data_IF_098674764867
#
_entry.id   IF_098674764867
#
_cell.length_a   1.000
_cell.length_b   1.000
_cell.length_c   1.000
_cell.angle_alpha   90.00
_cell.angle_beta   90.00
_cell.angle_gamma   90.00
#
_symmetry.space_group_name_H-M   'P 1'
#
loop_
_entity.id
_entity.type
_entity.pdbx_description
1 polymer ?
#
# COMPACT_ATOMS: atom_id res chain seq x y z
N UNK A 1 55.05 -76.17 -5.25
CA UNK A 1 54.39 -75.16 -6.35
C UNK A 1 52.80 -74.52 -5.30
N UNK A 2 53.25 -73.57 -3.99
CA UNK A 2 53.08 -72.47 -4.04
C UNK A 2 52.19 -72.03 -5.18
N UNK A 3 50.76 -71.39 -4.81
CA UNK A 3 50.19 -69.99 -4.26
C UNK A 3 49.65 -69.83 -3.55
N UNK A 4 49.73 -68.81 -2.26
CA UNK A 4 48.75 -68.26 -1.46
C UNK A 4 47.86 -67.48 -2.46
N UNK A 5 46.40 -66.84 -2.13
CA UNK A 5 46.19 -65.72 -1.98
C UNK A 5 45.12 -65.56 -1.09
N UNK A 6 45.50 -64.44 -0.45
CA UNK A 6 45.36 -63.91 0.97
C UNK A 6 44.34 -63.16 0.64
N UNK A 7 43.28 -62.51 1.72
CA UNK A 7 42.98 -61.08 1.84
C UNK A 7 41.24 -61.10 0.85
N UNK A 8 40.13 -60.86 1.63
CA UNK A 8 39.08 -60.58 1.26
C UNK A 8 38.18 -60.41 2.80
N UNK A 9 38.86 -60.05 3.83
CA UNK A 9 38.29 -59.66 5.04
C UNK A 9 38.32 -58.31 5.35
N UNK A 10 38.62 -57.62 4.61
CA UNK A 10 38.00 -55.91 4.98
C UNK A 10 38.21 -55.01 4.10
N UNK A 11 36.50 -54.84 3.79
CA UNK A 11 36.02 -53.76 2.99
C UNK A 11 34.30 -53.76 2.75
N UNK A 12 34.07 -54.02 4.19
CA UNK A 12 32.55 -53.89 4.47
C UNK A 12 32.15 -53.03 6.01
N UNK A 13 32.71 -52.13 6.09
CA UNK A 13 32.78 -50.99 7.37
C UNK A 13 32.01 -49.64 7.04
N UNK A 14 32.00 -49.18 5.45
CA UNK A 14 31.98 -47.82 5.36
C UNK A 14 31.19 -47.82 3.37
N UNK A 15 30.05 -47.76 4.19
CA UNK A 15 28.82 -47.59 3.44
C UNK A 15 27.67 -46.55 4.31
N UNK A 16 28.07 -46.24 5.26
CA UNK A 16 27.29 -45.49 6.03
C UNK A 16 26.85 -44.36 5.55
N UNK A 17 26.22 -43.96 4.23
CA UNK A 17 25.78 -42.64 3.74
C UNK A 17 24.46 -42.70 3.42
N UNK A 18 23.74 -42.66 4.11
CA UNK A 18 21.98 -42.64 3.68
C UNK A 18 21.86 -41.38 3.23
N UNK A 19 22.15 -41.20 2.06
CA UNK A 19 22.35 -39.77 1.43
C UNK A 19 20.39 -39.83 1.69
N UNK A 20 20.55 -38.61 2.63
CA UNK A 20 19.64 -38.07 2.40
C UNK A 20 19.19 -36.74 1.51
N UNK A 21 18.96 -37.63 0.32
CA UNK A 21 18.48 -36.97 -0.53
C UNK A 21 17.03 -36.37 -0.41
N UNK A 22 17.13 -34.73 0.24
CA UNK A 22 15.85 -34.49 0.19
C UNK A 22 14.86 -34.86 -0.75
N UNK A 23 14.04 -35.50 -0.55
CA UNK A 23 12.79 -35.11 -1.01
C UNK A 23 12.64 -33.92 -1.47
N UNK A 24 12.55 -33.40 -3.08
CA UNK A 24 12.34 -32.51 -3.59
C UNK A 24 11.13 -31.43 -2.87
N UNK A 25 11.07 -30.75 -1.90
CA UNK A 25 9.61 -30.46 -1.65
C UNK A 25 8.75 -29.98 -2.41
N UNK A 26 7.62 -31.02 -2.79
CA UNK A 26 6.68 -30.71 -4.14
C UNK A 26 5.59 -29.48 -3.51
N UNK A 27 6.33 -28.52 -4.34
CA UNK A 27 5.61 -26.82 -4.27
C UNK A 27 3.78 -27.04 -4.07
N UNK A 28 3.20 -26.47 -3.49
CA UNK A 28 1.75 -26.67 -3.45
C UNK A 28 1.22 -26.15 -4.33
N UNK A 29 0.22 -27.05 -4.82
CA UNK A 29 -0.62 -26.59 -6.45
C UNK A 29 -1.86 -26.05 -6.37
N UNK A 30 -2.27 -25.57 -4.38
CA UNK A 30 -3.99 -25.18 -4.46
C UNK A 30 -3.72 -23.61 -4.42
N UNK A 31 -2.77 -23.23 -4.98
CA UNK A 31 -2.46 -21.61 -5.00
C UNK A 31 -1.13 -21.31 -6.20
N UNK A 32 -0.82 -20.12 -6.42
CA UNK A 32 -0.50 -19.49 -7.94
C UNK A 32 -0.34 -18.57 -7.94
N UNK A 33 0.78 -17.75 -7.70
CA UNK A 33 1.19 -16.12 -7.96
C UNK A 33 1.72 -15.67 -9.47
N UNK A 34 0.86 -14.68 -10.17
CA UNK A 34 1.41 -14.66 -11.32
C UNK A 34 1.90 -12.73 -11.14
N UNK A 35 3.07 -12.79 -11.15
CA UNK A 35 3.33 -11.59 -11.68
C UNK A 35 3.64 -10.49 -12.40
N UNK A 36 3.28 -9.52 -12.95
CA UNK A 36 3.32 -8.73 -14.38
C UNK A 36 4.63 -7.81 -14.25
N UNK A 37 5.32 -8.18 -15.03
CA UNK A 37 6.64 -7.75 -15.02
C UNK A 37 7.21 -7.97 -16.78
N UNK A 38 7.37 -6.57 -17.76
CA UNK A 38 7.90 -6.25 -18.99
C UNK A 38 9.58 -6.34 -19.07
N UNK A 39 10.15 -5.80 -17.87
CA UNK A 39 11.95 -5.73 -17.87
C UNK A 39 12.50 -7.04 -17.21
N UNK A 40 12.35 -7.81 -18.12
CA UNK A 40 13.38 -9.27 -17.71
C UNK A 40 14.61 -8.63 -16.86
N UNK A 41 15.22 -7.92 -17.22
CA UNK A 41 16.24 -7.67 -15.87
C UNK A 41 15.66 -7.63 -14.52
N UNK A 42 15.16 -6.92 -14.21
CA UNK A 42 14.40 -7.08 -12.59
C UNK A 42 14.13 -8.03 -12.15
N UNK A 43 14.52 -9.34 -12.61
CA UNK A 43 14.50 -10.70 -11.68
C UNK A 43 16.06 -11.06 -11.43
N UNK A 44 16.81 -10.62 -12.09
CA UNK A 44 17.85 -10.71 -11.51
C UNK A 44 18.78 -9.88 -10.98
N UNK A 45 18.12 -8.27 -10.45
CA UNK A 45 18.38 -7.86 -9.46
C UNK A 45 18.45 -8.51 -8.04
N UNK A 46 19.55 -8.64 -7.57
CA UNK A 46 18.84 -9.30 -5.93
C UNK A 46 18.59 -8.48 -5.18
N UNK A 47 18.24 -6.71 -5.02
CA UNK A 47 17.62 -5.80 -4.08
C UNK A 47 16.17 -5.41 -4.57
N UNK A 48 15.68 -6.26 -5.86
CA UNK A 48 14.55 -5.99 -6.45
C UNK A 48 13.64 -6.32 -5.65
N UNK A 49 12.27 -5.82 -5.31
CA UNK A 49 10.86 -6.22 -4.71
C UNK A 49 10.50 -7.67 -5.71
N UNK A 50 10.92 -7.74 -7.18
CA UNK A 50 10.80 -9.06 -7.85
C UNK A 50 11.38 -10.58 -7.11
N UNK A 51 12.80 -9.86 -7.19
CA UNK A 51 13.32 -11.17 -6.49
C UNK A 51 13.41 -11.44 -5.38
N UNK A 52 13.00 -10.36 -4.22
CA UNK A 52 13.00 -10.50 -2.98
C UNK A 52 11.30 -11.88 -2.37
N UNK A 53 10.44 -11.09 -3.27
CA UNK A 53 9.34 -11.74 -3.35
C UNK A 53 9.16 -13.42 -4.34
N UNK A 54 10.44 -13.49 -4.70
CA UNK A 54 10.82 -15.07 -5.84
C UNK A 54 11.50 -15.72 -4.76
N UNK A 55 12.57 -15.26 -4.29
CA UNK A 55 13.08 -16.11 -2.64
C UNK A 55 11.91 -16.36 -1.45
N UNK A 56 11.19 -15.53 -1.44
CA UNK A 56 10.16 -15.59 -0.26
C UNK A 56 9.18 -16.73 -0.66
N UNK A 57 8.63 -16.91 -1.81
CA UNK A 57 7.91 -17.90 -2.47
C UNK A 57 8.58 -18.93 -2.29
N UNK A 58 9.77 -19.57 -2.33
CA UNK A 58 10.46 -20.72 -1.98
C UNK A 58 9.89 -21.17 -0.66
N UNK A 59 10.15 -20.20 0.20
CA UNK A 59 10.53 -20.38 2.00
C UNK A 59 8.57 -20.58 2.08
N UNK A 60 8.03 -19.70 1.40
CA UNK A 60 6.56 -20.05 1.74
C UNK A 60 5.88 -21.51 0.50
N UNK A 61 7.18 -21.79 0.30
CA UNK A 61 6.44 -23.22 -0.44
C UNK A 61 5.45 -23.15 -1.65
N UNK A 62 5.58 -22.30 -1.91
CA UNK A 62 4.24 -21.47 -3.10
C UNK A 62 5.08 -21.07 -4.90
N UNK A 63 4.21 -21.44 -5.31
CA UNK A 63 4.28 -21.08 -7.13
C UNK A 63 3.99 -19.53 -7.10
N UNK A 64 5.46 -18.96 -8.15
CA UNK A 64 5.31 -17.87 -8.37
C UNK A 64 6.34 -17.56 -9.65
N UNK A 65 5.13 -17.14 -10.90
CA UNK A 65 5.67 -17.19 -12.54
C UNK A 65 5.58 -15.60 -12.64
N UNK A 66 6.42 -14.92 -13.28
CA UNK A 66 6.33 -13.67 -14.21
C UNK A 66 6.16 -13.92 -15.25
N UNK A 67 5.25 -13.25 -16.07
CA UNK A 67 4.56 -12.85 -17.18
C UNK A 67 4.61 -11.49 -17.30
N UNK A 68 4.70 -11.77 -18.89
CA UNK A 68 4.99 -10.52 -19.35
C UNK A 68 6.61 -9.98 -20.12
N UNK A 69 7.64 -11.30 -19.63
CA UNK A 69 8.84 -10.63 -20.00
C UNK A 69 8.92 -10.61 -21.04
N UNK A 70 10.32 -9.30 -21.81
CA UNK A 70 10.78 -9.08 -22.53
C UNK A 70 9.21 -8.50 -23.55
N UNK A 71 8.02 -7.95 -23.34
CA UNK A 71 7.37 -7.88 -23.88
C UNK A 71 7.28 -5.82 -23.95
N UNK A 72 6.73 -5.27 -24.74
CA UNK A 72 6.50 -3.63 -24.97
C UNK A 72 5.22 -3.66 -24.12
N UNK A 73 5.69 -2.58 -22.92
CA UNK A 73 4.35 -2.12 -21.99
C UNK A 73 3.96 -1.08 -22.60
N UNK A 74 2.55 -1.25 -22.93
CA UNK A 74 1.55 -0.10 -23.80
C UNK A 74 0.67 -0.17 -22.82
N UNK A 75 0.79 0.35 -21.99
CA UNK A 75 -0.06 0.40 -20.20
C UNK A 75 -0.77 -0.29 -19.09
N UNK A 76 -1.51 -0.08 -17.87
CA UNK A 76 -1.94 -1.05 -17.60
C UNK A 76 -2.98 -1.65 -17.86
N UNK A 77 -3.67 -1.25 -19.17
CA UNK A 77 -4.46 -2.63 -19.27
C UNK A 77 -3.97 -3.82 -19.83
N UNK A 78 -2.60 -4.02 -20.43
CA UNK A 78 -1.55 -4.80 -20.77
C UNK A 78 -1.65 -5.93 -19.79
N UNK A 79 -1.28 -5.93 -18.78
CA UNK A 79 -1.31 -7.49 -17.79
C UNK A 79 -2.28 -8.18 -18.17
N UNK A 80 -3.91 -7.50 -18.56
CA UNK A 80 -4.60 -8.81 -18.71
C UNK A 80 -4.45 -9.42 -20.09
N UNK A 81 -3.83 -8.93 -21.16
CA UNK A 81 -3.74 -9.22 -22.98
C UNK A 81 -3.04 -10.80 -22.60
N UNK A 82 -2.06 -10.98 -21.54
CA UNK A 82 -0.78 -12.23 -21.80
C UNK A 82 -1.43 -13.36 -20.67
N UNK A 83 -2.72 -12.58 -20.56
CA UNK A 83 -2.90 -13.54 -18.92
C UNK A 83 -3.46 -14.96 -19.34
N UNK A 84 -4.32 -14.49 -20.02
CA UNK A 84 -5.29 -15.48 -20.58
C UNK A 84 -5.26 -17.15 -20.97
N UNK A 85 -3.53 -17.36 -21.80
CA UNK A 85 -3.31 -18.31 -22.05
C UNK A 85 -2.36 -19.07 -20.84
N UNK A 86 -2.21 -18.68 -19.79
CA UNK A 86 -2.16 -19.24 -18.34
C UNK A 86 -2.73 -19.45 -17.90
N UNK A 87 -3.99 -19.03 -17.46
CA UNK A 87 -5.30 -19.03 -16.77
C UNK A 87 -5.93 -20.20 -17.46
N UNK A 88 -6.03 -20.39 -18.94
CA UNK A 88 -6.49 -21.81 -19.37
C UNK A 88 -5.78 -22.71 -19.20
N UNK A 89 -4.79 -23.06 -18.83
CA UNK A 89 -3.55 -23.89 -18.57
C UNK A 89 -3.24 -24.76 -17.09
N UNK A 90 -4.10 -23.70 -16.41
CA UNK A 90 -4.03 -23.60 -15.01
C UNK A 90 -5.27 -24.52 -14.38
N UNK A 91 -4.89 -25.23 -12.99
CA UNK A 91 -5.86 -26.32 -12.60
C UNK A 91 -7.33 -25.23 -12.11
N UNK A 92 -8.38 -25.80 -12.55
CA UNK A 92 -9.83 -24.74 -12.28
C UNK A 92 -9.96 -24.66 -10.64
N UNK A 93 -9.33 -25.41 -10.03
CA UNK A 93 -9.05 -25.05 -8.56
C UNK A 93 -7.85 -24.53 -7.69
N UNK A 94 -7.31 -24.46 -8.62
CA UNK A 94 -6.37 -23.18 -8.53
C UNK A 94 -6.25 -21.98 -7.66
N UNK A 95 -6.36 -21.47 -7.00
CA UNK A 95 -6.19 -20.18 -6.38
C UNK A 95 -5.17 -19.65 -7.04
N UNK A 96 -5.46 -18.19 -8.33
CA UNK A 96 -4.55 -16.98 -8.57
C UNK A 96 -4.31 -16.03 -8.44
N UNK A 97 -3.46 -15.39 -7.98
CA UNK A 97 -3.06 -14.33 -7.42
C UNK A 97 -2.49 -13.64 -8.55
N UNK A 98 -2.97 -12.59 -8.98
CA UNK A 98 -2.39 -11.60 -9.85
C UNK A 98 -2.28 -10.26 -9.09
N UNK A 99 -0.61 -9.86 -9.13
CA UNK A 99 0.20 -9.07 -8.96
C UNK A 99 0.76 -7.73 -9.12
N UNK A 100 0.99 -6.87 -9.25
CA UNK A 100 2.19 -6.45 -9.58
C UNK A 100 3.43 -6.29 -9.60
N UNK A 101 4.66 -6.22 -9.94
CA UNK A 101 5.94 -7.05 -9.73
C UNK A 101 6.88 -6.02 -9.20
N UNK A 102 6.76 -4.57 -9.09
CA UNK A 102 7.53 -3.42 -8.94
C UNK A 102 7.49 -3.03 -7.79
N UNK A 103 6.43 -2.99 -7.24
CA UNK A 103 5.99 -2.64 -5.93
C UNK A 103 5.01 -3.40 -4.81
N UNK A 104 5.32 -4.48 -4.64
CA UNK A 104 4.57 -5.86 -4.06
C UNK A 104 5.51 -6.50 -3.22
N UNK A 105 5.77 -7.05 -1.84
CA UNK A 105 5.80 -7.72 -1.10
C UNK A 105 4.82 -9.21 -0.43
N UNK A 106 6.30 -10.11 -0.86
CA UNK A 106 5.69 -11.13 -0.02
C UNK A 106 6.13 -11.43 1.82
N UNK A 107 4.55 -11.19 2.15
CA UNK A 107 4.70 -11.27 3.71
C UNK A 107 5.20 -12.17 4.62
N UNK A 108 5.79 -12.69 4.61
CA UNK A 108 6.12 -13.99 4.93
C UNK A 108 7.64 -14.13 5.67
N UNK A 109 7.01 -14.76 6.84
CA UNK A 109 8.97 -14.99 7.86
C UNK A 109 9.73 -15.39 7.07
N UNK A 110 10.60 -15.84 7.73
CA UNK A 110 12.23 -16.54 7.37
C UNK A 110 11.43 -18.52 8.05
N UNK A 111 10.67 -18.16 8.86
CA UNK A 111 10.18 -19.41 9.23
C UNK A 111 8.99 -20.53 8.39
N UNK A 112 9.46 -21.53 7.88
CA UNK A 112 9.29 -21.99 6.93
C UNK A 112 7.54 -22.54 6.94
N UNK A 113 7.66 -23.00 8.54
CA UNK A 113 6.05 -23.56 9.02
C UNK A 113 4.71 -21.97 9.13
N UNK A 114 5.59 -20.89 9.71
CA UNK A 114 4.92 -20.16 9.52
C UNK A 114 4.49 -19.27 8.40
N UNK A 115 5.48 -19.32 7.55
CA UNK A 115 5.24 -18.62 5.95
C UNK A 115 4.17 -19.79 5.12
N UNK A 116 3.93 -21.15 5.59
CA UNK A 116 3.23 -21.94 4.81
C UNK A 116 1.48 -21.53 5.66
N UNK A 117 1.80 -21.48 7.00
CA UNK A 117 0.70 -20.85 7.56
C UNK A 117 0.23 -19.73 7.18
N UNK A 118 1.01 -18.52 6.80
CA UNK A 118 0.00 -17.22 6.08
C UNK A 118 -0.27 -17.76 4.91
N UNK A 119 0.15 -18.63 4.23
CA UNK A 119 -0.13 -19.14 2.82
C UNK A 119 -2.01 -19.82 3.35
N UNK A 120 -2.01 -20.61 4.35
CA UNK A 120 -3.59 -21.52 4.51
C UNK A 120 -4.29 -20.11 5.10
N UNK A 121 -3.50 -19.21 5.91
CA UNK A 121 -4.96 -18.00 6.31
C UNK A 121 -5.28 -16.98 5.34
N UNK A 122 -4.80 -17.07 4.51
CA UNK A 122 -4.67 -16.29 2.97
C UNK A 122 -6.02 -16.91 2.06
N UNK A 123 -5.74 -18.24 1.91
CA UNK A 123 -6.72 -18.88 1.46
C UNK A 123 -8.15 -19.13 2.23
N UNK A 124 -8.23 -19.12 3.26
CA UNK A 124 -8.72 -19.08 4.25
C UNK A 124 -9.82 -17.57 4.14
N UNK A 125 -8.83 -16.47 4.28
CA UNK A 125 -9.43 -15.61 4.04
C UNK A 125 -10.64 -15.28 2.47
N UNK A 126 -9.66 -15.52 1.59
CA UNK A 126 -10.49 -15.87 0.26
C UNK A 126 -12.04 -16.75 0.44
N UNK A 127 -11.82 -18.16 0.67
CA UNK A 127 -13.09 -18.67 0.73
C UNK A 127 -13.79 -17.69 1.70
N UNK A 128 -13.89 -17.30 3.24
CA UNK A 128 -14.79 -16.53 3.40
C UNK A 128 -15.33 -14.85 2.89
N UNK A 129 -14.83 -14.31 2.54
CA UNK A 129 -15.19 -13.12 1.73
C UNK A 129 -15.65 -13.52 0.52
N UNK A 130 -15.57 -14.51 -0.33
CA UNK A 130 -16.45 -15.14 -1.19
C UNK A 130 -17.64 -15.70 -0.89
N UNK A 131 -17.64 -16.21 0.37
CA UNK A 131 -18.92 -17.00 0.56
C UNK A 131 -20.17 -16.56 0.32
N UNK A 132 -20.48 -15.18 0.08
CA UNK A 132 -21.36 -14.64 -0.42
C UNK A 132 -21.87 -14.27 -2.23
N UNK A 133 -20.50 -14.18 -2.60
CA UNK A 133 -20.31 -14.22 -3.82
C UNK A 133 -19.77 -15.26 -4.65
N UNK A 134 -20.54 -16.29 -4.92
CA UNK A 134 -19.55 -17.22 -5.25
C UNK A 134 -19.27 -16.97 -6.77
N UNK A 135 -18.23 -17.23 -7.62
CA UNK A 135 -17.52 -16.50 -8.80
C UNK A 135 -17.20 -15.62 -8.79
N UNK A 136 -16.88 -14.61 -7.40
CA UNK A 136 -16.85 -13.73 -7.41
C UNK A 136 -14.88 -13.30 -7.53
N UNK A 137 -14.40 -12.34 -7.99
CA UNK A 137 -13.01 -12.33 -7.61
C UNK A 137 -12.47 -11.03 -6.31
N UNK A 138 -11.38 -11.56 -5.48
CA UNK A 138 -11.39 -10.58 -4.10
C UNK A 138 -10.47 -9.69 -5.20
N UNK A 139 -10.20 -8.02 -4.96
CA UNK A 139 -9.46 -7.32 -5.10
C UNK A 139 -9.52 -6.35 -4.15
N UNK A 140 -7.61 -5.75 -3.96
CA UNK A 140 -7.45 -5.18 -2.62
C UNK A 140 -8.34 -3.73 -2.40
N UNK A 141 -8.61 -3.36 -1.35
CA UNK A 141 -9.16 -1.95 -1.18
C UNK A 141 -7.68 -1.19 -0.56
N UNK A 142 -7.98 0.61 -0.95
CA UNK A 142 -6.99 1.23 -0.27
C UNK A 142 -7.73 2.24 -0.27
N UNK A 143 -7.06 3.21 0.80
CA UNK A 143 -7.25 4.61 1.18
C UNK A 143 -7.61 5.47 0.39
N UNK A 144 -7.03 5.76 -0.70
CA UNK A 144 -6.94 6.87 -1.56
C UNK A 144 -7.83 6.37 -2.85
N UNK A 145 -8.61 7.44 -3.59
CA UNK A 145 -9.14 7.60 -4.88
C UNK A 145 -8.35 8.74 -5.27
N UNK A 146 -8.93 9.14 -6.47
CA UNK A 146 -9.19 8.41 -7.81
C UNK A 146 -8.17 8.08 -8.63
N UNK A 147 -7.70 7.58 -9.53
CA UNK A 147 -6.71 7.40 -10.39
C UNK A 147 -7.35 8.43 -11.75
N UNK A 148 -6.36 9.03 -12.49
CA UNK A 148 -6.50 10.33 -13.43
C UNK A 148 -7.80 9.74 -14.25
N UNK A 149 -7.96 8.67 -15.04
CA UNK A 149 -9.07 8.07 -15.48
C UNK A 149 -10.13 8.23 -15.18
N UNK A 150 -10.79 8.28 -13.67
CA UNK A 150 -12.37 8.46 -12.98
C UNK A 150 -12.06 9.84 -13.14
N UNK A 151 -11.89 10.88 -13.09
CA UNK A 151 -12.34 12.36 -13.42
C UNK A 151 -13.02 12.81 -14.55
N UNK A 152 -13.01 11.64 -15.51
CA UNK A 152 -12.79 12.15 -17.24
C UNK A 152 -13.99 11.06 -17.74
N UNK A 153 -14.75 10.06 -16.43
CA UNK A 153 -15.88 9.14 -16.85
C UNK A 153 -16.77 9.10 -15.07
N UNK A 154 -18.04 9.14 -15.41
CA UNK A 154 -18.73 8.50 -14.38
C UNK A 154 -19.09 7.24 -14.08
N UNK A 155 -19.19 6.85 -13.14
CA UNK A 155 -19.19 5.28 -13.06
C UNK A 155 -20.25 4.25 -13.85
N UNK A 156 -21.61 5.53 -14.20
CA UNK A 156 -22.70 4.88 -15.55
C UNK A 156 -22.23 4.44 -16.63
N UNK A 157 -20.74 5.43 -17.24
CA UNK A 157 -20.07 5.44 -18.37
C UNK A 157 -19.78 4.19 -18.90
N UNK A 158 -19.18 3.76 -18.04
CA UNK A 158 -18.14 2.46 -18.78
C UNK A 158 -18.61 1.49 -19.04
N UNK A 159 -19.78 0.91 -18.31
CA UNK A 159 -21.22 0.14 -19.10
C UNK A 159 -21.93 0.31 -19.32
N UNK A 160 -22.99 -0.22 -20.27
CA UNK A 160 -24.41 0.37 -20.76
C UNK A 160 -25.19 -0.88 -19.95
N UNK A 161 -26.04 0.15 -19.02
CA UNK A 161 -26.79 -0.37 -18.16
C UNK A 161 -28.24 -1.41 -18.77
N UNK A 162 -28.10 -1.34 -20.01
CA UNK A 162 -29.08 -2.91 -20.62
C UNK A 162 -28.35 -3.96 -21.23
N UNK A 163 -27.66 -3.68 -21.50
CA UNK A 163 -26.38 -5.01 -22.41
C UNK A 163 -25.63 -5.25 -21.67
N UNK A 164 -25.17 -4.40 -20.43
CA UNK A 164 -23.94 -5.03 -19.60
C UNK A 164 -22.45 -5.01 -20.36
N UNK A 165 -22.61 -4.32 -21.82
CA UNK A 165 -20.77 -4.35 -22.48
C UNK A 165 -20.57 -2.82 -22.24
N UNK A 166 -19.56 -2.82 -22.36
CA UNK A 166 -18.21 -1.96 -22.19
C UNK A 166 -18.68 -1.09 -23.50
N UNK A 167 -18.67 0.33 -22.81
CA UNK A 167 -19.61 1.39 -23.54
C UNK A 167 -18.57 2.27 -23.68
N UNK A 168 -17.75 2.59 -22.89
CA UNK A 168 -16.52 3.55 -23.02
C UNK A 168 -15.25 3.17 -22.17
N UNK A 169 -14.49 3.72 -23.13
CA UNK A 169 -12.39 3.18 -22.44
C UNK A 169 -12.28 4.39 -21.91
N UNK A 170 -11.53 4.29 -20.71
CA UNK A 170 -10.65 4.52 -19.63
C UNK A 170 -9.30 5.23 -20.55
N UNK A 171 -9.24 6.41 -20.38
CA UNK A 171 -8.26 7.26 -21.10
C UNK A 171 -6.83 6.69 -20.05
N UNK A 172 -5.40 6.80 -20.57
CA UNK A 172 -3.94 6.24 -19.48
C UNK A 172 -3.88 6.84 -18.86
N UNK A 173 -4.15 6.74 -17.11
CA UNK A 173 -3.48 7.66 -16.20
C UNK A 173 -2.20 8.03 -16.41
N UNK A 174 -1.89 9.39 -16.24
CA UNK A 174 -0.48 9.48 -16.06
C UNK A 174 0.31 9.91 -17.25
N UNK A 175 0.06 9.28 -18.51
CA UNK A 175 0.50 9.35 -19.70
C UNK A 175 0.69 10.21 -20.82
N UNK A 176 -0.95 10.63 -20.66
CA UNK A 176 -1.39 11.33 -21.61
C UNK A 176 -1.51 13.21 -20.89
N UNK A 177 -1.18 13.85 -21.56
CA UNK A 177 -1.66 15.28 -21.34
C UNK A 177 -3.49 15.45 -21.07
N UNK A 178 -4.20 14.37 -22.26
CA UNK A 178 -5.42 14.54 -21.96
C UNK A 178 -6.36 13.96 -20.69
N UNK A 179 -5.27 12.75 -20.16
CA UNK A 179 -5.78 12.40 -19.40
C UNK A 179 -5.08 12.68 -17.38
N UNK A 180 -5.50 14.38 -17.52
CA UNK A 180 -4.46 14.89 -15.88
C UNK A 180 -6.17 14.33 -15.25
N UNK A 181 -5.85 14.36 -14.12
CA UNK A 181 -6.65 14.12 -12.96
C UNK A 181 -7.24 15.39 -12.85
N UNK A 182 -8.33 15.53 -12.37
CA UNK A 182 -9.06 17.09 -11.52
C UNK A 182 -9.98 16.78 -11.22
N UNK A 183 -10.59 17.67 -9.91
CA UNK A 183 -11.57 17.59 -9.13
C UNK A 183 -12.57 18.10 -10.08
N UNK A 184 -13.49 16.84 -9.59
CA UNK A 184 -15.26 16.92 -10.63
C UNK A 184 -15.95 16.70 -10.49
N UNK A 185 -17.37 16.58 -10.65
CA UNK A 185 -18.59 15.65 -10.39
C UNK A 185 -18.30 14.16 -10.69
N UNK A 186 -17.37 13.88 -11.52
CA UNK A 186 -17.29 12.49 -11.37
C UNK A 186 -16.48 11.79 -10.23
N UNK A 187 -15.34 12.62 -10.05
CA UNK A 187 -14.85 11.89 -8.53
C UNK A 187 -16.18 11.79 -7.63
N UNK A 188 -16.20 12.65 -7.52
CA UNK A 188 -17.34 12.83 -6.60
C UNK A 188 -18.78 11.52 -6.25
N UNK A 189 -19.39 11.68 -7.41
CA UNK A 189 -20.15 10.25 -8.05
C UNK A 189 -19.33 8.81 -7.45
N UNK A 190 -17.88 8.61 -7.83
CA UNK A 190 -17.17 7.41 -7.62
C UNK A 190 -16.94 7.59 -6.02
N UNK A 191 -16.74 8.70 -5.53
CA UNK A 191 -16.43 8.57 -3.94
C UNK A 191 -17.70 7.91 -3.13
N UNK A 192 -18.53 8.69 -3.56
CA UNK A 192 -19.81 8.39 -2.60
C UNK A 192 -20.75 6.93 -3.21
N UNK A 193 -20.20 6.75 -4.65
CA UNK A 193 -20.36 5.32 -4.56
C UNK A 193 -19.81 4.28 -3.76
N UNK A 194 -18.47 4.31 -3.70
CA UNK A 194 -17.72 3.44 -2.92
C UNK A 194 -17.78 3.22 -1.14
N UNK A 195 -17.70 4.42 -0.90
CA UNK A 195 -18.44 4.64 0.28
C UNK A 195 -19.82 4.11 0.62
N UNK A 196 -20.77 4.15 -0.50
CA UNK A 196 -22.11 3.39 -0.40
C UNK A 196 -21.52 2.00 -0.45
N UNK A 197 -20.83 1.43 -0.69
CA UNK A 197 -20.90 -0.09 -1.12
C UNK A 197 -19.99 -0.18 0.21
N UNK A 198 -18.96 0.31 0.53
CA UNK A 198 -18.28 -0.59 1.97
C UNK A 198 -19.20 0.23 3.20
N UNK A 199 -19.99 0.71 3.18
CA UNK A 199 -21.27 0.73 4.55
C UNK A 199 -22.40 -0.49 3.80
N UNK A 200 -22.45 -0.81 3.09
CA UNK A 200 -23.77 -1.28 2.95
C UNK A 200 -22.89 -3.10 3.04
N UNK A 201 -21.95 -3.13 2.63
CA UNK A 201 -21.37 -4.45 2.63
C UNK A 201 -20.65 -4.92 4.38
N UNK A 202 -20.33 -3.48 4.99
CA UNK A 202 -19.49 -4.07 6.26
C UNK A 202 -20.26 -3.04 7.55
N UNK A 203 -21.40 -2.35 6.95
CA UNK A 203 -22.07 -1.23 7.96
C UNK A 203 -20.98 -0.87 8.76
N UNK A 204 -19.78 -0.42 7.74
CA UNK A 204 -18.54 0.76 8.73
C UNK A 204 -19.51 2.10 7.95
N UNK A 205 -18.55 3.20 8.75
CA UNK A 205 -18.52 4.36 8.05
C UNK A 205 -17.41 4.73 8.38
N UNK A 206 -17.13 6.31 7.82
CA UNK A 206 -15.71 6.63 7.97
C UNK A 206 -14.64 6.62 6.73
N UNK A 207 -13.69 7.19 6.87
CA UNK A 207 -12.06 6.82 6.56
C UNK A 207 -12.37 5.18 6.80
N UNK A 208 -10.81 4.91 5.48
CA UNK A 208 -10.21 3.62 5.84
C UNK A 208 -10.16 3.31 4.17
N UNK A 209 -9.95 1.96 3.93
CA UNK A 209 -9.75 1.48 2.60
C UNK A 209 -10.81 1.58 1.92
N UNK A 210 -11.23 1.97 1.17
CA UNK A 210 -12.77 1.88 0.69
C UNK A 210 -12.59 1.83 -1.00
N UNK A 211 -11.90 2.56 -1.52
CA UNK A 211 -11.28 2.54 -2.95
C UNK A 211 -10.70 1.01 -3.62
N UNK A 212 -11.21 0.47 -4.82
CA UNK A 212 -10.97 -0.61 -5.01
C UNK A 212 -9.30 0.02 -5.98
N UNK A 213 -8.07 -1.21 -5.65
CA UNK A 213 -6.91 -1.06 -5.92
C UNK A 213 -7.09 -1.80 -6.69
N UNK A 214 -6.08 -1.77 -8.29
CA UNK A 214 -6.23 -2.90 -9.23
C UNK A 214 -4.53 -3.67 -8.87
N UNK A 215 -3.66 -3.29 -8.54
CA UNK A 215 -2.66 -3.44 -8.16
C UNK A 215 -2.43 -5.10 -7.75
N UNK A 216 -3.37 -5.68 -7.01
CA UNK A 216 -3.67 -7.05 -6.40
C UNK A 216 -4.63 -7.54 -6.61
N UNK A 217 -5.36 -8.68 -6.97
CA UNK A 217 -6.54 -9.46 -6.61
C UNK A 217 -6.13 -10.86 -7.02
N UNK A 218 -7.24 -11.37 -6.56
CA UNK A 218 -7.21 -13.36 -6.60
C UNK A 218 -8.33 -14.13 -7.06
N UNK A 219 -8.47 -15.40 -7.59
CA UNK A 219 -9.95 -15.80 -8.11
C UNK A 219 -9.14 -16.89 -8.53
N UNK A 220 -10.68 -17.76 -9.02
CA UNK A 220 -10.33 -18.91 -9.71
C UNK A 220 -9.93 -18.72 -11.30
N UNK A 221 -9.45 -19.33 -11.88
CA UNK A 221 -9.27 -19.47 -13.45
C UNK A 221 -10.40 -18.53 -14.30
N UNK A 222 -11.25 -19.59 -14.29
CA UNK A 222 -12.59 -19.33 -14.90
C UNK A 222 -13.49 -18.02 -14.47
N UNK A 223 -13.03 -17.67 -13.27
CA UNK A 223 -13.40 -16.23 -12.73
C UNK A 223 -13.05 -15.09 -13.29
N UNK A 224 -11.50 -15.10 -13.33
CA UNK A 224 -10.72 -14.58 -13.66
C UNK A 224 -11.07 -14.35 -15.28
N UNK A 225 -10.93 -15.11 -16.10
CA UNK A 225 -11.45 -15.08 -17.62
C UNK A 225 -12.37 -14.55 -17.54
N UNK A 226 -13.67 -15.10 -17.18
CA UNK A 226 -14.69 -14.15 -17.40
C UNK A 226 -15.20 -13.11 -16.68
N UNK A 227 -14.16 -12.52 -16.04
CA UNK A 227 -14.09 -10.87 -15.35
C UNK A 227 -13.08 -10.25 -17.26
N UNK A 228 -12.33 -10.60 -17.23
CA UNK A 228 -11.43 -10.06 -18.48
C UNK A 228 -12.58 -10.19 -19.53
N UNK A 229 -12.92 -11.31 -20.12
CA UNK A 229 -14.13 -10.76 -20.78
C UNK A 229 -15.14 -9.56 -20.78
N UNK A 230 -15.99 -9.43 -19.79
CA UNK A 230 -16.60 -8.22 -19.47
C UNK A 230 -15.68 -7.27 -19.25
N UNK A 231 -14.96 -7.56 -19.00
CA UNK A 231 -13.77 -5.97 -18.74
C UNK A 231 -13.80 -5.38 -20.26
N UNK A 232 -13.57 -6.50 -21.15
CA UNK A 232 -13.04 -5.88 -22.44
C UNK A 232 -12.05 -5.27 -22.52
N UNK A 233 -10.87 -4.84 -21.88
CA UNK A 233 -9.99 -4.05 -21.33
C UNK A 233 -8.91 -4.11 -22.64
N UNK A 234 -8.66 -2.48 -23.15
CA UNK A 234 -7.53 -2.37 -24.08
C UNK A 234 -6.31 -2.14 -23.07
N UNK A 235 -4.95 -2.48 -23.93
CA UNK A 235 -3.93 -2.02 -23.25
C UNK A 235 -3.44 -1.46 -22.52
N UNK A 236 -3.77 -0.08 -23.25
CA UNK A 236 -3.54 1.33 -22.88
C UNK A 236 -4.61 1.72 -21.61
N UNK A 237 -5.70 1.75 -21.57
CA UNK A 237 -6.66 1.39 -20.67
C UNK A 237 -6.32 1.92 -18.74
N UNK A 238 -6.47 2.79 -18.04
CA UNK A 238 -6.54 2.16 -16.50
C UNK A 238 -7.33 1.37 -16.13
N UNK A 239 -6.52 0.23 -15.93
CA UNK A 239 -7.36 -0.70 -15.09
C UNK A 239 -8.07 -0.40 -13.88
N UNK A 240 -7.93 0.03 -12.89
CA UNK A 240 -8.51 0.67 -11.77
C UNK A 240 -9.99 1.16 -12.44
N UNK A 241 -10.10 2.28 -12.88
CA UNK A 241 -11.20 2.71 -13.63
C UNK A 241 -11.71 1.45 -13.97
N UNK A 242 -11.25 0.48 -15.09
CA UNK A 242 -12.31 -0.45 -16.07
C UNK A 242 -12.79 -1.34 -14.78
N UNK A 243 -11.87 -1.76 -13.39
CA UNK A 243 -12.93 -2.40 -12.91
C UNK A 243 -13.50 -1.99 -11.92
N UNK A 244 -13.13 -0.40 -11.18
CA UNK A 244 -14.37 -0.26 -10.86
C UNK A 244 -15.46 0.40 -11.42
N UNK A 245 -15.44 0.31 -12.68
CA UNK A 245 -16.78 0.42 -13.56
C UNK A 245 -17.45 -0.45 -13.62
N UNK A 246 -16.71 -2.06 -13.75
CA UNK A 246 -16.69 -3.28 -13.65
C UNK A 246 -17.98 -3.46 -11.92
N UNK A 247 -17.11 -3.53 -11.52
CA UNK A 247 -17.66 -3.62 -9.78
C UNK A 247 -19.02 -2.33 -9.68
N UNK A 248 -19.33 -1.33 -9.94
CA UNK A 248 -20.19 -0.73 -9.94
C UNK A 248 -22.05 -1.81 -10.84
N UNK A 249 -21.14 -2.09 -12.12
CA UNK A 249 -22.10 -2.49 -13.19
C UNK A 249 -22.49 -3.96 -12.52
N UNK A 250 -21.43 -4.55 -11.78
CA UNK A 250 -21.87 -6.37 -11.76
C UNK A 250 -21.14 -6.39 -10.27
N UNK A 251 -21.90 -5.77 -9.33
CA UNK A 251 -21.22 -5.71 -7.54
C UNK A 251 -21.12 -6.78 -7.04
N UNK A 252 -21.51 -8.14 -7.41
CA UNK A 252 -21.32 -9.55 -7.01
C UNK A 252 -20.17 -9.87 -7.84
N UNK A 253 -19.49 -9.71 -8.97
CA UNK A 253 -18.42 -10.17 -9.93
C UNK A 253 -17.08 -9.67 -8.87
N UNK A 254 -17.31 -9.05 -7.88
CA UNK A 254 -15.96 -8.32 -7.18
C UNK A 254 -16.25 -8.20 -6.03
N UNK A 255 -15.61 -8.46 -5.30
CA UNK A 255 -15.00 -8.38 -3.49
C UNK A 255 -14.38 -7.17 -3.24
N UNK A 256 -13.93 -6.61 -2.37
CA UNK A 256 -13.19 -5.81 -1.98
C UNK A 256 -12.98 -6.41 -0.56
N UNK A 257 -11.50 -6.52 -0.38
CA UNK A 257 -11.16 -6.70 0.58
C UNK A 257 -10.85 -5.43 2.09
N UNK A 258 -12.32 -4.90 2.71
CA UNK A 258 -11.64 -3.89 3.29
C UNK A 258 -11.15 -4.23 4.70
N UNK A 259 -10.87 -5.19 4.65
CA UNK A 259 -10.17 -5.76 6.46
C UNK A 259 -8.92 -6.08 6.10
N UNK A 260 -8.20 -5.19 5.06
CA UNK A 260 -6.88 -5.70 4.42
C UNK A 260 -6.20 -7.01 5.02
N UNK A 261 -7.05 -8.24 5.02
CA UNK A 261 -6.96 -9.67 5.67
C UNK A 261 -5.99 -10.83 4.84
N UNK A 262 -6.45 -10.08 3.41
CA UNK A 262 -5.36 -10.94 2.22
C UNK A 262 -4.05 -9.42 1.91
N UNK A 263 -4.87 -8.55 1.04
CA UNK A 263 -4.34 -7.61 0.66
C UNK A 263 -4.06 -6.16 1.30
N UNK A 264 -2.47 -6.39 1.48
CA UNK A 264 -2.11 -4.58 2.39
C UNK A 264 -2.14 -3.65 1.45
N UNK A 265 -2.14 -2.37 1.77
CA UNK A 265 -2.15 -1.47 0.72
C UNK A 265 -1.52 0.05 1.90
N UNK A 266 -0.14 0.33 1.61
CA UNK A 266 0.31 1.26 1.78
C UNK A 266 -0.44 2.70 1.71
N UNK A 267 -0.95 3.85 2.56
CA UNK A 267 -1.45 5.11 2.63
C UNK A 267 -0.17 5.74 2.49
N UNK A 268 -0.05 6.16 0.93
CA UNK A 268 1.08 7.04 0.27
C UNK A 268 0.68 8.40 0.68
N UNK A 269 -0.69 8.93 0.74
CA UNK A 269 -1.36 10.00 0.67
C UNK A 269 -0.73 10.72 2.76
N UNK A 270 -0.55 9.62 3.17
CA UNK A 270 0.03 10.08 4.89
C UNK A 270 1.51 10.70 4.89
N UNK A 271 1.92 10.37 3.55
CA UNK A 271 3.53 10.70 3.26
C UNK A 271 4.10 9.83 3.55
N UNK A 272 5.87 9.55 3.04
CA UNK A 272 6.75 8.60 3.33
C UNK A 272 7.13 8.12 4.71
N UNK A 273 6.53 8.23 5.96
CA UNK A 273 6.35 7.68 7.38
C UNK A 273 5.15 7.27 7.65
N UNK A 274 4.23 7.89 8.18
CA UNK A 274 2.54 7.74 8.39
C UNK A 274 2.06 7.01 7.07
N UNK A 275 2.44 7.26 5.53
CA UNK A 275 1.92 5.96 4.51
C UNK A 275 2.44 4.82 5.56
N UNK A 276 3.00 4.81 5.92
CA UNK A 276 3.87 2.85 6.14
C UNK A 276 3.13 2.42 7.22
N UNK A 277 1.87 1.72 6.97
CA UNK A 277 0.82 1.45 7.51
C UNK A 277 1.04 0.01 7.99
N UNK A 278 2.18 -0.29 8.71
CA UNK A 278 2.88 -1.83 8.78
C UNK A 278 4.14 -1.67 9.45
N UNK A 279 3.85 -2.41 10.66
CA UNK A 279 4.50 -2.97 12.22
C UNK A 279 4.78 -4.03 12.02
N UNK A 280 6.09 -4.46 12.57
CA UNK A 280 6.08 -6.13 12.83
C UNK A 280 7.70 -6.70 13.70
N UNK A 281 7.90 -7.32 14.41
CA UNK A 281 9.22 -7.91 15.21
C UNK A 281 10.54 -8.16 14.34
N UNK A 282 10.58 -7.93 13.46
CA UNK A 282 11.55 -8.57 12.59
C UNK A 282 11.25 -9.48 11.64
N UNK A 283 12.45 -10.35 10.40
CA UNK A 283 12.10 -11.25 10.34
C UNK A 283 11.64 -12.71 10.55
N UNK A 284 11.03 -12.76 12.18
CA UNK A 284 10.26 -13.64 12.55
C UNK A 284 8.98 -14.21 12.59
N UNK A 285 8.13 -13.19 11.99
CA UNK A 285 6.79 -12.93 12.03
C UNK A 285 6.68 -12.04 10.93
N UNK A 286 5.56 -12.49 10.27
CA UNK A 286 4.81 -11.47 9.12
C UNK A 286 4.47 -10.07 10.45
N UNK A 287 4.79 -9.26 8.78
CA UNK A 287 4.12 -7.40 9.46
C UNK A 287 2.36 -7.23 9.35
N UNK A 288 2.57 -6.87 10.40
CA UNK A 288 0.69 -6.20 11.02
C UNK A 288 0.74 -5.02 10.21
N UNK A 289 -0.74 -4.92 10.18
CA UNK A 289 -1.35 -3.78 9.60
C UNK A 289 -1.95 -3.17 10.93
N UNK A 290 -1.13 -1.62 10.82
CA UNK A 290 -1.32 -1.23 12.23
C UNK A 290 -2.68 -0.65 12.59
N UNK A 291 -3.43 -0.20 11.46
CA UNK A 291 -5.37 0.49 11.53
C UNK A 291 -5.86 -0.67 11.84
N UNK A 292 -5.92 -1.69 10.80
CA UNK A 292 -6.65 -2.93 11.15
C UNK A 292 -6.27 -4.15 11.81
N UNK A 293 -5.09 -4.51 12.19
CA UNK A 293 -4.61 -5.57 13.03
C UNK A 293 -4.49 -6.49 12.43
N UNK A 294 -3.93 -6.98 11.00
CA UNK A 294 -4.10 -7.89 10.24
C UNK A 294 -3.06 -7.99 9.80
N UNK A 295 -2.61 -9.53 9.09
CA UNK A 295 -1.29 -9.46 8.40
C UNK A 295 -1.77 -9.97 7.17
N UNK A 296 -1.91 -8.90 6.09
CA UNK A 296 -1.74 -9.36 4.82
C UNK A 296 -0.88 -9.98 4.22
N UNK A 297 -1.06 -11.23 3.70
CA UNK A 297 0.04 -12.09 2.70
C UNK A 297 0.65 -11.05 1.70
N UNK A 298 0.13 -10.19 0.70
CA UNK A 298 0.71 -9.43 -0.15
C UNK A 298 0.63 -8.18 0.51
N UNK A 299 1.82 -7.36 0.66
CA UNK A 299 1.69 -5.80 0.81
C UNK A 299 2.24 -5.48 -0.31
N UNK A 300 1.23 -4.23 -0.92
CA UNK A 300 1.73 -3.13 -2.20
C UNK A 300 1.93 -1.72 -1.67
N UNK A 301 2.62 -1.12 -2.14
CA UNK A 301 3.05 0.54 -1.75
C UNK A 301 3.03 1.15 -2.90
N UNK A 302 1.68 1.11 -3.55
CA UNK A 302 0.99 2.06 -4.51
C UNK A 302 1.65 3.59 -4.20
N UNK A 303 1.65 4.21 -5.45
CA UNK A 303 1.91 5.43 -5.40
C UNK A 303 3.39 5.78 -5.52
N UNK A 304 4.13 4.96 -5.49
CA UNK A 304 5.75 4.99 -5.51
C UNK A 304 6.44 5.24 -4.31
N UNK A 305 5.69 4.86 -3.27
CA UNK A 305 6.09 4.95 -1.44
C UNK A 305 7.27 3.70 -1.38
N UNK A 306 8.02 3.84 -2.45
CA UNK A 306 9.25 2.79 -2.29
C UNK A 306 10.10 3.00 -1.00
N UNK A 307 10.00 3.91 -0.61
CA UNK A 307 10.67 4.15 0.95
C UNK A 307 10.26 2.88 1.96
N UNK A 308 8.80 3.12 1.91
CA UNK A 308 8.21 1.85 2.87
C UNK A 308 8.28 0.52 2.09
N UNK A 309 8.28 -0.03 0.99
CA UNK A 309 8.41 -0.77 0.20
C UNK A 309 9.83 -1.60 0.73
N UNK A 310 11.26 -0.32 0.59
CA UNK A 310 12.21 -0.98 0.98
C UNK A 310 12.37 -1.66 2.73
N UNK A 311 11.79 -0.78 3.55
CA UNK A 311 11.65 -0.60 4.69
C UNK A 311 11.26 -1.95 5.23
N UNK A 312 9.86 -2.13 4.50
CA UNK A 312 9.24 -3.58 4.55
C UNK A 312 9.99 -4.84 4.08
N UNK A 313 10.82 -4.58 2.87
CA UNK A 313 11.41 -5.67 2.82
C UNK A 313 12.35 -5.81 3.58
N UNK A 314 13.38 -5.14 3.86
CA UNK A 314 14.33 -5.17 5.35
C UNK A 314 13.67 -5.96 6.19
N UNK A 315 12.45 -5.67 6.90
CA UNK A 315 11.71 -5.82 8.41
C UNK A 315 11.85 -7.52 7.99
N UNK A 316 11.78 -7.54 6.68
CA UNK A 316 11.12 -9.62 6.43
C UNK A 316 12.78 -10.16 6.54
N UNK A 317 13.70 -9.34 6.57
CA UNK A 317 15.12 -9.72 6.51
C UNK A 317 15.96 -10.19 4.71
N UNK A 318 15.11 -9.24 4.11
CA UNK A 318 15.27 -8.84 2.89
C UNK A 318 16.97 -7.98 2.38
N UNK A 319 17.27 -7.56 0.87
CA UNK A 319 17.99 -6.84 0.71
C UNK A 319 17.36 -5.76 -0.20
N UNK A 320 17.30 -5.03 0.04
CA UNK A 320 16.48 -3.69 -0.68
C UNK A 320 17.49 -2.13 -1.76
N UNK A 321 16.58 -1.67 -2.36
CA UNK A 321 17.33 -1.01 -2.85
C UNK A 321 17.27 0.68 -2.16
N UNK A 322 17.44 0.84 -1.07
CA UNK A 322 16.88 1.78 -0.18
C UNK A 322 16.64 3.00 -0.33
N UNK A 323 15.71 3.54 -1.04
CA UNK A 323 15.33 4.69 -1.38
C UNK A 323 14.35 5.46 -0.77
N UNK A 324 15.31 5.21 0.05
CA UNK A 324 14.56 6.25 1.58
C UNK A 324 15.46 7.48 2.15
N UNK A 325 15.25 8.51 2.53
CA UNK A 325 15.91 9.31 3.29
C UNK A 325 16.29 8.97 4.58
N UNK A 326 18.08 9.44 4.96
CA UNK A 326 18.06 8.66 6.02
C UNK A 326 17.04 9.00 7.40
N UNK A 327 16.67 10.81 7.42
CA UNK A 327 15.30 10.10 8.59
C UNK A 327 14.20 9.42 8.48
N UNK A 328 13.95 9.55 7.20
CA UNK A 328 13.11 8.70 7.11
C UNK A 328 13.06 7.31 7.96
N UNK A 329 14.19 6.98 7.68
CA UNK A 329 14.96 5.44 7.80
C UNK A 329 14.75 5.33 9.22
N UNK A 330 15.28 6.68 10.25
CA UNK A 330 15.63 6.30 11.38
C UNK A 330 13.98 6.41 12.23
N UNK A 331 13.01 7.00 11.68
CA UNK A 331 11.64 7.14 11.82
C UNK A 331 10.89 5.62 11.86
N UNK A 332 10.85 5.08 10.86
CA UNK A 332 10.58 3.80 10.34
C UNK A 332 11.03 2.86 10.87
N UNK A 333 12.18 2.73 11.35
CA UNK A 333 13.04 1.67 11.66
C UNK A 333 12.50 1.55 13.36
N UNK A 334 12.15 2.98 13.87
CA UNK A 334 11.98 3.22 15.55
C UNK A 334 10.64 2.56 15.72
N UNK A 335 9.35 2.93 14.32
CA UNK A 335 7.99 2.39 14.99
C UNK A 335 8.10 0.47 14.76
N UNK A 336 8.71 0.58 13.51
CA UNK A 336 9.04 -1.02 13.78
C UNK A 336 10.02 -2.08 15.10
N UNK A 337 11.10 -1.48 15.72
CA UNK A 337 11.78 -1.74 16.67
C UNK A 337 11.39 -1.37 17.84
N UNK A 338 9.92 -0.38 17.89
CA UNK A 338 9.25 -0.31 19.17
C UNK A 338 7.99 -1.09 19.55
N UNK A 339 7.53 -1.54 18.03
CA UNK A 339 6.51 -2.55 18.29
C UNK A 339 6.79 -4.13 18.65
N UNK A 340 8.23 -4.40 18.50
CA UNK A 340 9.18 -5.52 18.95
C UNK A 340 9.29 -5.27 20.18
N UNK A 341 9.71 -4.18 21.26
CA UNK A 341 9.97 -3.97 22.23
C UNK A 341 8.39 -4.06 23.27
N UNK A 342 8.05 -3.53 23.06
CA UNK A 342 6.23 -3.20 23.50
C UNK A 342 5.59 -4.39 24.06
N UNK A 343 6.03 -5.84 23.33
CA UNK A 343 5.03 -6.58 23.12
C UNK A 343 3.51 -6.62 22.76
N UNK A 344 3.16 -5.26 22.00
CA UNK A 344 2.19 -5.39 21.33
C UNK A 344 1.57 -6.26 20.06
N UNK A 345 2.07 -7.51 20.29
CA UNK A 345 1.46 -8.53 19.13
C UNK A 345 0.63 -10.12 19.45
N UNK A 346 -0.22 -10.25 19.74
CA UNK A 346 -0.86 -11.78 19.88
C UNK A 346 -1.94 -11.94 20.86
N UNK A 347 -2.99 -11.26 20.52
CA UNK A 347 -4.24 -12.28 20.89
C UNK A 347 -4.80 -12.78 20.03
N UNK A 348 -3.63 -14.08 20.17
CA UNK A 348 -3.86 -15.55 19.92
C UNK A 348 -3.47 -16.39 20.57
N UNK A 349 -3.71 -17.11 21.37
CA UNK A 349 -4.19 -17.66 22.88
C UNK A 349 -2.95 -18.31 23.34
N UNK A 350 -2.13 -18.05 24.35
CA UNK A 350 -1.40 -18.83 25.55
C UNK A 350 -0.43 -18.04 26.57
N UNK A 351 -1.30 -18.24 27.59
CA UNK A 351 -0.43 -18.11 28.87
C UNK A 351 0.63 -16.97 29.41
N UNK A 352 0.31 -15.93 29.89
CA UNK A 352 1.35 -14.99 31.32
C UNK A 352 2.22 -15.79 31.49
N UNK A 353 3.81 -14.71 31.28
CA UNK A 353 4.82 -14.45 32.32
C UNK A 353 4.74 -12.80 32.45
N UNK A 354 4.41 -12.46 33.41
CA UNK A 354 4.77 -11.38 33.96
C UNK A 354 6.32 -10.73 34.38
N UNK A 355 6.63 -9.83 33.72
CA UNK A 355 7.71 -8.94 34.60
C UNK A 355 7.61 -7.88 34.29
N UNK A 356 7.66 -6.83 35.29
CA UNK A 356 8.22 -5.19 35.17
C UNK A 356 9.37 -4.65 34.95
N UNK A 357 9.29 -3.90 34.10
CA UNK A 357 10.63 -3.07 33.28
C UNK A 357 10.38 -1.44 34.07
N UNK A 358 11.06 -1.20 34.41
CA UNK A 358 10.50 0.37 34.75
C UNK A 358 10.96 1.61 33.64
N UNK A 359 9.69 2.29 33.46
CA UNK A 359 9.85 3.60 32.25
C UNK A 359 10.18 4.94 32.98
N UNK A 360 11.42 4.49 33.43
CA UNK A 360 11.74 5.96 33.42
C UNK A 360 13.12 6.22 32.57
N UNK A 361 14.02 5.06 32.28
CA UNK A 361 15.20 4.51 31.31
C UNK A 361 14.91 5.49 30.13
N UNK A 362 13.07 4.92 29.40
CA UNK A 362 12.90 5.00 27.95
C UNK A 362 12.19 6.67 27.47
N UNK A 363 12.39 7.61 28.65
CA UNK A 363 12.10 8.79 28.38
C UNK A 363 13.72 9.62 28.25
N UNK A 364 14.26 9.18 28.89
CA UNK A 364 15.97 9.59 28.51
C UNK A 364 16.47 9.48 27.07
N UNK A 365 16.12 8.59 26.40
CA UNK A 365 16.61 8.42 24.98
C UNK A 365 16.10 8.80 23.84
N UNK A 366 14.93 9.26 24.44
CA UNK A 366 13.55 9.88 23.51
C UNK A 366 14.07 11.20 23.67
N UNK A 367 14.46 11.74 24.71
CA UNK A 367 14.78 13.18 24.56
C UNK A 367 16.18 13.51 24.15
N UNK A 368 16.64 12.94 24.18
CA UNK A 368 18.08 12.93 23.94
C UNK A 368 18.40 12.55 22.00
N UNK A 369 17.74 12.08 21.62
CA UNK A 369 17.20 12.10 20.06
C UNK A 369 16.76 13.38 18.99
N UNK A 370 15.77 14.05 20.89
CA UNK A 370 14.70 15.34 20.21
C UNK A 370 15.99 16.25 20.33
N UNK A 371 16.86 16.47 20.80
CA UNK A 371 17.93 17.42 20.69
C UNK A 371 19.09 17.44 20.20
N UNK A 372 19.83 16.38 19.54
CA UNK A 372 20.65 15.96 18.63
C UNK A 372 19.72 16.26 17.05
N UNK A 373 18.69 16.45 16.91
CA UNK A 373 18.23 16.71 15.84
C UNK A 373 17.99 18.23 15.41
N UNK A 374 17.94 19.24 16.26
CA UNK A 374 17.89 20.50 16.68
C UNK A 374 18.55 21.19 16.04
N UNK A 375 20.04 20.36 16.48
CA UNK A 375 21.88 21.30 16.32
C UNK A 375 22.47 20.86 14.85
N UNK A 376 21.70 19.71 14.00
CA UNK A 376 22.05 19.21 13.19
C UNK A 376 21.49 19.99 11.90
N UNK A 377 20.06 20.88 11.93
CA UNK A 377 19.52 21.59 11.00
C UNK A 377 19.55 22.88 11.06
N UNK A 378 20.67 23.72 11.46
CA UNK A 378 21.18 24.59 11.26
C UNK A 378 22.48 24.79 10.26
N UNK A 379 23.16 22.99 10.16
CA UNK A 379 24.45 23.51 9.44
C UNK A 379 24.41 22.86 7.86
N UNK A 380 23.29 22.62 7.96
CA UNK A 380 22.73 21.97 6.42
C UNK A 380 22.25 22.81 4.95
N UNK A 381 22.71 24.33 5.34
CA UNK A 381 22.04 25.09 4.01
C UNK A 381 23.44 24.90 3.31
N UNK A 382 23.60 24.27 2.30
CA UNK A 382 24.72 24.16 1.03
C UNK A 382 24.72 23.27 0.26
N UNK A 383 23.23 22.15 -0.17
CA UNK A 383 23.12 21.72 -1.42
C UNK A 383 22.03 21.43 -1.98
N UNK A 384 21.45 22.25 -2.94
CA UNK A 384 20.80 21.86 -3.88
C UNK A 384 19.74 22.99 -3.97
N UNK A 385 19.97 24.35 -4.49
CA UNK A 385 19.63 25.06 -5.34
C UNK A 385 18.62 24.78 -6.57
N UNK A 386 17.21 24.80 -6.20
CA UNK A 386 16.16 24.82 -7.63
C UNK A 386 15.31 25.51 -7.01
N UNK A 387 14.98 27.26 -7.36
CA UNK A 387 13.92 28.14 -7.33
C UNK A 387 12.79 28.29 -7.93
N UNK A 388 11.88 27.67 -7.24
CA UNK A 388 10.31 27.21 -7.32
C UNK A 388 9.80 26.01 -8.87
N UNK A 389 9.55 24.87 -8.26
CA UNK A 389 9.00 24.06 -9.32
C UNK A 389 7.51 24.54 -9.18
N UNK A 390 7.04 24.33 -11.07
CA UNK A 390 5.64 24.57 -10.86
C UNK A 390 5.11 23.12 -11.60
N UNK A 391 4.60 22.20 -10.64
CA UNK A 391 4.58 20.70 -11.39
C UNK A 391 3.13 20.69 -10.32
N UNK A 392 2.38 19.22 -10.84
CA UNK A 392 1.17 18.80 -9.95
C UNK A 392 1.00 18.52 -8.76
N UNK A 393 2.54 17.76 -8.61
CA UNK A 393 2.93 17.03 -7.10
C UNK A 393 4.23 17.95 -7.33
N UNK A 394 4.77 18.89 -6.24
CA UNK A 394 6.08 19.15 -5.74
C UNK A 394 6.54 18.68 -4.71
N UNK A 395 8.05 18.36 -4.70
CA UNK A 395 8.34 17.97 -3.13
C UNK A 395 9.57 18.99 -3.47
N UNK A 396 10.12 20.09 -2.10
CA UNK A 396 11.22 20.25 -2.34
C UNK A 396 12.03 21.76 -3.09
N UNK A 397 11.77 22.65 -2.06
CA UNK A 397 12.23 23.71 -2.79
C UNK A 397 12.26 25.11 -1.46
N UNK A 398 12.69 26.35 -1.57
CA UNK A 398 11.87 27.56 -0.21
C UNK A 398 10.79 27.73 -1.05
N UNK A 399 9.72 27.65 -1.99
CA UNK A 399 8.60 27.71 -2.96
C UNK A 399 8.01 27.13 -3.62
N UNK A 400 7.07 26.32 -3.20
CA UNK A 400 6.48 25.63 -4.32
C UNK A 400 5.28 26.27 -5.18
N UNK A 401 5.06 26.19 -5.94
CA UNK A 401 3.73 26.36 -7.13
C UNK A 401 2.78 24.94 -8.03
N UNK A 402 2.41 24.88 -6.85
CA UNK A 402 1.50 23.46 -7.24
C UNK A 402 0.04 23.01 -6.72
N UNK A 403 -0.74 22.58 -7.47
CA UNK A 403 -1.80 21.93 -6.86
C UNK A 403 -1.62 21.25 -5.04
N UNK A 404 -0.80 20.40 -5.24
CA UNK A 404 -0.41 19.75 -3.44
C UNK A 404 0.80 19.87 -3.65
N UNK A 405 1.42 19.99 -2.42
CA UNK A 405 2.95 20.65 -2.14
C UNK A 405 3.25 20.42 -0.68
N UNK A 406 4.64 20.49 -0.11
CA UNK A 406 5.00 20.55 0.89
C UNK A 406 6.74 21.56 0.54
N UNK A 407 6.82 22.32 1.19
CA UNK A 407 7.58 23.25 0.90
C UNK A 407 8.11 24.01 2.27
N UNK A 408 10.08 24.60 1.99
CA UNK A 408 10.48 25.14 3.44
C UNK A 408 10.43 26.24 3.59
N UNK A 409 9.57 27.06 2.86
CA UNK A 409 9.21 28.38 3.24
C UNK A 409 8.03 28.66 2.57
N UNK A 410 7.56 28.92 1.46
CA UNK A 410 6.14 29.36 0.73
C UNK A 410 5.40 28.48 0.23
N UNK A 411 4.09 28.06 0.30
CA UNK A 411 3.41 27.26 -0.48
C UNK A 411 2.32 27.93 -1.13
N UNK A 412 2.09 27.83 -2.68
CA UNK A 412 1.05 28.41 -3.46
C UNK A 412 0.90 27.09 -4.11
N UNK A 413 -0.57 26.84 -3.51
CA UNK A 413 -1.12 25.71 -3.98
C UNK A 413 -2.41 25.37 -3.20
N UNK A 414 -3.52 24.23 -3.69
CA UNK A 414 -4.74 24.33 -3.18
C UNK A 414 -4.75 23.73 -2.10
N UNK A 415 -3.76 22.46 -1.68
CA UNK A 415 -3.54 21.86 -0.91
C UNK A 415 -2.03 21.73 -0.31
N UNK A 416 -1.33 22.35 0.95
CA UNK A 416 0.00 22.52 0.91
C UNK A 416 0.17 22.41 2.72
N UNK A 417 1.48 22.00 2.59
CA UNK A 417 1.98 21.85 4.08
C UNK A 417 3.17 23.33 3.91
N UNK A 418 3.40 24.22 4.57
CA UNK A 418 4.42 25.24 4.63
C UNK A 418 5.08 25.27 6.14
N UNK A 419 6.56 25.75 6.10
CA UNK A 419 6.81 26.45 7.54
C UNK A 419 6.47 27.72 7.88
N UNK A 420 6.82 28.48 6.48
CA UNK A 420 6.61 29.99 6.85
C UNK A 420 4.89 30.56 6.53
N UNK A 421 4.76 30.42 5.12
CA UNK A 421 3.59 30.66 4.52
C UNK A 421 3.24 30.04 3.72
N UNK A 422 1.73 29.98 3.61
CA UNK A 422 1.00 28.89 2.96
C UNK A 422 -0.27 29.86 1.78
N UNK A 423 -0.46 29.38 0.77
CA UNK A 423 -1.31 30.11 0.16
C UNK A 423 -1.96 29.49 -1.00
N UNK A 424 -3.00 29.22 -0.42
CA UNK A 424 -3.80 28.00 -0.81
C UNK A 424 -5.60 27.77 0.06
N UNK A 425 -6.02 26.19 -0.87
CA UNK A 425 -7.48 26.18 -0.32
C UNK A 425 -7.73 25.73 1.31
N UNK A 426 -6.88 24.88 1.24
CA UNK A 426 -6.75 24.03 2.38
C UNK A 426 -4.55 23.78 3.02
N UNK A 427 -4.39 24.35 3.76
CA UNK A 427 -3.29 24.29 4.88
C UNK A 427 -2.85 24.21 5.97
N UNK A 428 -1.82 24.09 5.89
CA UNK A 428 -1.03 23.89 7.17
C UNK A 428 0.19 24.97 7.34
N UNK A 429 0.72 25.86 7.63
CA UNK A 429 1.65 26.84 8.22
C UNK A 429 2.25 27.09 9.40
N UNK A 430 3.70 27.11 9.67
CA UNK A 430 3.86 27.85 10.90
C UNK A 430 3.33 29.22 11.05
N UNK A 431 3.77 29.90 10.19
CA UNK A 431 3.37 31.58 10.40
C UNK A 431 1.98 31.91 9.83
N UNK A 432 1.93 31.49 8.55
CA UNK A 432 0.75 31.99 8.28
C UNK A 432 -0.02 31.33 7.14
N UNK A 433 -1.19 31.16 7.58
CA UNK A 433 -2.03 30.61 6.01
C UNK A 433 -2.89 31.42 5.51
N UNK A 434 -3.14 32.04 4.10
CA UNK A 434 -4.00 32.35 3.39
C UNK A 434 -4.97 31.76 2.53
N UNK A 435 -5.69 30.66 3.41
CA UNK A 435 -6.20 29.52 2.91
C UNK A 435 -7.74 29.72 3.32
N UNK A 436 -9.06 29.37 2.20
CA UNK A 436 -10.38 29.25 3.02
C UNK A 436 -10.29 28.47 4.15
N UNK A 437 -9.68 27.28 4.52
CA UNK A 437 -9.44 26.28 5.46
C UNK A 437 -8.37 26.14 6.00
N UNK A 438 -7.41 26.71 7.10
CA UNK A 438 -6.21 26.51 7.52
C UNK A 438 -6.03 26.39 8.66
N UNK A 439 -4.77 25.88 9.44
CA UNK A 439 -4.23 26.01 10.23
C UNK A 439 -2.61 26.78 10.17
N UNK A 440 -2.88 27.66 10.82
CA UNK A 440 -1.22 28.55 11.65
C UNK A 440 -1.32 28.86 12.88
N UNK A 441 -0.15 29.04 13.16
CA UNK A 441 0.39 29.54 14.97
C UNK A 441 0.68 30.88 15.07
N UNK A 442 0.57 31.95 14.14
CA UNK A 442 0.45 33.12 14.18
C UNK A 442 -1.06 33.83 13.47
N UNK A 443 -0.98 33.69 12.50
CA UNK A 443 -2.29 33.93 11.05
C UNK A 443 -2.83 33.01 10.43
N UNK A 444 -4.05 33.04 10.50
CA UNK A 444 -5.08 32.24 9.60
C UNK A 444 -5.72 33.53 8.69
N UNK A 445 -5.83 34.03 7.70
CA UNK A 445 -6.62 34.77 6.73
C UNK A 445 -7.36 33.87 5.57
N UNK A 446 -8.52 33.56 6.08
CA UNK A 446 -9.78 32.41 5.74
C UNK A 446 -10.98 32.61 6.29
N UNK A 447 -11.62 31.74 5.58
CA UNK A 447 -13.43 31.88 6.42
C UNK A 447 -13.18 31.10 7.63
N UNK A 448 -12.94 31.49 8.72
CA UNK A 448 -12.72 30.33 10.19
C UNK A 448 -14.55 30.06 10.38
N UNK A 449 -15.01 28.98 10.06
CA UNK A 449 -16.16 28.21 10.55
C UNK A 449 -15.38 28.11 12.25
N UNK A 450 -16.18 28.28 13.01
CA UNK A 450 -16.02 28.97 14.63
C UNK A 450 -16.27 27.42 14.72
N UNK A 451 -15.24 26.73 15.89
CA UNK A 451 -15.30 25.66 16.98
C UNK A 451 -14.15 25.51 18.01
N UNK A 452 -14.47 26.34 18.92
CA UNK A 452 -13.72 25.73 20.44
C UNK A 452 -12.44 25.40 20.46
N UNK A 453 -11.08 26.35 21.09
CA UNK A 453 -10.42 26.09 22.67
C UNK A 453 -10.09 27.67 22.65
N UNK A 454 -10.38 28.50 23.71
CA UNK A 454 -11.04 28.70 25.20
C UNK A 454 -9.97 28.83 26.58
N UNK A 455 -9.96 30.11 26.40
CA UNK A 455 -9.69 30.72 27.74
C UNK A 455 -9.09 32.21 27.80
N UNK A 456 -9.53 33.16 28.90
CA UNK A 456 -9.23 34.46 29.21
C UNK A 456 -8.54 35.49 28.38
N UNK A 457 -9.41 36.37 28.43
CA UNK A 457 -8.58 38.21 28.60
C UNK A 457 -10.18 38.60 29.06
N UNK A 458 -10.73 38.83 29.95
CA UNK A 458 -11.74 40.21 30.52
C UNK A 458 -11.36 41.56 30.02
N UNK A 459 -12.32 42.19 29.05
CA UNK A 459 -12.71 43.22 29.07
C UNK A 459 -14.02 43.75 29.25
N UNK A 460 -14.62 44.71 30.12
CA UNK A 460 -15.32 45.74 30.31
C UNK A 460 -15.57 46.69 29.43
N UNK A 461 -17.11 46.53 28.89
CA UNK A 461 -17.08 47.59 28.19
C UNK A 461 -18.32 48.49 28.90
N UNK A 462 -17.80 49.36 29.53
CA UNK A 462 -18.69 50.91 29.61
C UNK A 462 -19.88 50.82 28.67
N UNK A 463 -21.62 50.40 29.05
CA UNK A 463 -22.47 51.46 27.48
C UNK A 463 -22.59 52.13 28.27
N UNK A 464 -22.75 53.11 26.98
CA UNK A 464 -23.34 54.27 27.19
C UNK A 464 -24.49 54.23 26.37
N UNK A 465 -25.46 54.47 27.14
CA UNK A 465 -26.92 54.34 26.73
C UNK A 465 -27.64 55.31 25.98
N UNK A 466 -28.14 55.02 24.57
CA UNK A 466 -28.87 55.89 24.06
C UNK A 466 -30.44 55.54 24.34
N UNK A 467 -31.00 56.07 24.65
CA UNK A 467 -32.65 56.15 24.69
C UNK A 467 -33.43 56.30 23.26
N UNK A 468 -33.96 55.16 23.87
CA UNK A 468 -35.29 55.16 22.21
C UNK A 468 -36.51 55.32 23.56
N UNK A 469 -37.08 56.61 23.27
CA UNK A 469 -38.11 56.43 24.19
C UNK A 469 -39.57 56.31 23.05
N UNK A 470 -40.64 55.60 23.51
CA UNK A 470 -41.56 55.35 22.43
C UNK A 470 -42.69 56.64 23.08
N UNK A 471 -43.35 57.00 22.64
CA UNK A 471 -44.93 57.46 22.22
C UNK A 471 -45.54 57.03 20.82
#
# INVERSE_FOLDING_TARGET
MKFSINILTQVLCVIGSLSHASEAQKLRDDVHFLMYETDGALGGQHNSPLHFFTERSKVANVKATVYGNDLEYRGFGDKYQTLRPILEIVDDDTLIILADARDVALNVPEDEDLAVAAVDHFIQSFKRLTERSPNAVVLSAEAQCCVSAMSHASPRDYFDPVTGKRNRRACSSGLEAKCRWSENRNIHEWVSFMHQRRFKETGLQGHGDVYLNAGLMAGYPRDLINLMDIMDIAPYEDDQAVLTGLMYRYPEAIVLDYGQEMFGNSQWTRGPVDGCVFEGQGSHAPLTHIDTHTQPLLIHTPGKLYACLDMIIESLGGSSQQRYHSTHRKLLTGRLSLAAQLGFGGAGGAASYSDKVDNEEINEEVDEIVEETETEIEELGNYGYGTANYEQYGQFGDSNYGQYGVASEDNYGQYGIASDANYGQYGVASEANYGQYGIATEANYGVVSEANYGSDARRVRRRRTSLVRGA
#
